data_IF_237985061435
#
_entry.id   IF_237985061435
#
_cell.length_a   1.000
_cell.length_b   1.000
_cell.length_c   1.000
_cell.angle_alpha   90.00
_cell.angle_beta   90.00
_cell.angle_gamma   90.00
#
_symmetry.space_group_name_H-M   'P 1'
#
loop_
_entity.id
_entity.type
_entity.pdbx_description
1 polymer ?
#
# COMPACT_ATOMS: atom_id res chain seq x y z
N UNK A 1 -1.78 -2.06 -1.18
CA UNK A 1 -1.22 -1.20 -1.99
C UNK A 1 -0.04 0.07 -2.08
N UNK A 2 1.21 -0.22 -2.55
CA UNK A 2 2.05 0.71 -2.27
C UNK A 2 2.44 1.29 -3.63
N UNK A 3 2.87 2.67 -3.67
CA UNK A 3 2.81 3.66 -4.01
C UNK A 3 4.44 4.06 -4.26
N UNK A 4 4.96 3.48 -4.80
CA UNK A 4 6.86 3.79 -4.97
C UNK A 4 7.11 5.47 -5.03
N UNK A 5 6.03 6.52 -5.70
CA UNK A 5 6.60 7.76 -5.23
C UNK A 5 6.88 8.67 -4.39
N UNK A 6 5.17 8.32 -3.83
CA UNK A 6 4.49 8.98 -3.01
C UNK A 6 5.20 8.32 -1.24
N UNK A 7 5.49 6.72 -1.46
CA UNK A 7 5.45 6.15 -0.13
C UNK A 7 4.21 5.63 0.41
N UNK A 8 3.02 5.81 -0.31
CA UNK A 8 2.21 5.48 0.70
C UNK A 8 1.46 4.20 0.55
N UNK A 9 1.32 3.62 1.75
CA UNK A 9 0.53 2.07 1.60
C UNK A 9 -0.75 2.30 2.00
N UNK A 10 -1.26 1.86 0.89
CA UNK A 10 -3.07 2.02 0.97
C UNK A 10 -3.58 0.26 1.04
N UNK A 11 -4.68 0.13 1.87
CA UNK A 11 -5.58 -0.74 1.89
C UNK A 11 -6.62 -0.29 1.11
N UNK A 12 -7.03 -1.25 -0.14
CA UNK A 12 -7.97 -1.21 -1.45
C UNK A 12 -8.77 -1.75 -1.40
N UNK A 13 -10.34 -1.88 -0.79
CA UNK A 13 -11.23 -2.83 -0.30
C UNK A 13 -11.99 -3.44 -1.61
N UNK A 14 -12.04 -2.28 -2.68
CA UNK A 14 -12.66 -2.98 -3.94
C UNK A 14 -12.00 -2.98 -5.25
N UNK A 15 -10.37 -2.87 -5.11
CA UNK A 15 -9.63 -3.02 -6.57
C UNK A 15 -9.44 -1.84 -6.88
N UNK A 16 -10.05 -0.62 -6.51
CA UNK A 16 -10.67 0.03 -7.87
C UNK A 16 -10.03 1.10 -7.53
N UNK A 17 -9.51 1.74 -6.16
CA UNK A 17 -8.90 2.25 -5.53
C UNK A 17 -9.74 3.81 -5.82
N UNK A 18 -10.60 3.93 -6.22
CA UNK A 18 -11.65 5.06 -5.92
C UNK A 18 -12.84 4.51 -5.30
N UNK A 19 -13.16 5.66 -3.82
CA UNK A 19 -13.86 5.28 -3.04
C UNK A 19 -13.44 3.75 -1.99
N UNK A 20 -12.03 3.22 -2.55
CA UNK A 20 -11.94 2.06 -1.92
C UNK A 20 -11.12 2.01 -0.98
N UNK A 21 -9.85 3.23 -1.41
CA UNK A 21 -8.88 3.36 -0.69
C UNK A 21 -8.48 4.27 0.41
N UNK A 22 -8.35 3.20 1.88
CA UNK A 22 -7.76 4.29 2.97
C UNK A 22 -6.25 4.23 3.12
N UNK A 23 -5.26 5.27 3.18
CA UNK A 23 -4.04 5.18 3.51
C UNK A 23 -4.08 4.66 5.26
N UNK A 24 -2.66 4.10 5.33
CA UNK A 24 -2.65 3.53 6.60
C UNK A 24 -1.33 3.61 7.03
N UNK A 25 -0.43 4.21 6.20
CA UNK A 25 0.87 3.96 6.35
C UNK A 25 1.56 4.74 5.20
N UNK A 26 2.80 5.73 5.87
CA UNK A 26 3.70 6.06 4.63
C UNK A 26 5.44 5.60 5.39
N UNK A 27 5.61 4.70 4.08
CA UNK A 27 7.18 4.29 3.87
C UNK A 27 7.94 4.92 3.27
N UNK A 28 9.30 4.51 3.61
CA UNK A 28 10.47 5.25 2.01
C UNK A 28 9.92 5.00 0.69
N UNK A 29 10.61 5.83 -0.32
CA UNK A 29 10.15 5.75 -1.60
C UNK A 29 10.71 4.95 -1.89
N UNK A 30 11.02 4.71 -3.08
CA UNK A 30 11.43 3.57 -3.96
C UNK A 30 11.45 1.68 -3.53
N UNK A 31 10.76 1.35 -2.77
CA UNK A 31 10.69 -0.09 -2.04
C UNK A 31 10.39 -0.96 -3.06
N UNK A 32 11.00 -2.09 -2.77
CA UNK A 32 11.43 -3.30 -3.55
C UNK A 32 9.79 -4.46 -3.07
N UNK A 33 8.79 -3.61 -2.14
CA UNK A 33 7.81 -4.43 -1.54
C UNK A 33 7.32 -5.91 -1.97
N UNK A 34 7.11 -6.95 -1.74
CA UNK A 34 6.50 -7.96 -1.72
C UNK A 34 5.74 -8.42 -1.41
N UNK A 35 4.85 -9.39 -1.16
CA UNK A 35 3.83 -10.03 -0.12
C UNK A 35 4.59 -10.28 0.95
N UNK A 36 5.89 -10.99 0.95
CA UNK A 36 6.38 -11.37 1.90
C UNK A 36 6.64 -10.40 2.92
N UNK A 37 6.80 -9.34 2.66
CA UNK A 37 7.10 -8.40 3.45
C UNK A 37 5.80 -7.87 4.42
N UNK A 38 4.76 -8.41 4.43
CA UNK A 38 3.71 -8.57 4.93
C UNK A 38 3.21 -9.42 5.83
N UNK A 39 2.99 -9.47 7.17
CA UNK A 39 2.73 -10.40 7.87
C UNK A 39 1.08 -10.16 8.19
N UNK A 40 0.44 -10.83 7.69
CA UNK A 40 -1.04 -10.25 8.88
C UNK A 40 -1.46 -11.62 9.26
N UNK A 41 -2.23 -11.45 10.63
CA UNK A 41 -2.95 -12.82 11.66
C UNK A 41 -3.59 -12.30 12.26
#
# INVERSE_FOLDING_TARGET
>A
VYNSATGALIYDSNGSAAGGATQFAILGTGLALTNADFLIT
#
